data_IF_166561356315
#
_entry.id   IF_166561356315
#
_cell.length_a   1.000
_cell.length_b   1.000
_cell.length_c   1.000
_cell.angle_alpha   90.00
_cell.angle_beta   90.00
_cell.angle_gamma   90.00
#
_symmetry.space_group_name_H-M   'P 1'
#
loop_
_entity.id
_entity.type
_entity.pdbx_description
1 polymer ?
#
# COMPACT_ATOMS: atom_id res chain seq x y z
N UNK A 1 8.64 -27.74 -12.52
CA UNK A 1 7.82 -26.63 -13.61
C UNK A 1 6.52 -27.22 -14.12
N UNK A 2 5.93 -25.90 -14.48
CA UNK A 2 4.36 -26.43 -14.93
C UNK A 2 3.62 -26.14 -16.02
N UNK A 3 4.76 -25.60 -16.78
CA UNK A 3 4.40 -25.82 -18.37
C UNK A 3 3.42 -24.32 -18.53
N UNK A 4 3.58 -23.09 -17.96
CA UNK A 4 2.45 -22.63 -17.92
C UNK A 4 3.79 -21.40 -19.13
N UNK A 5 2.88 -20.38 -19.47
CA UNK A 5 3.50 -19.87 -21.05
C UNK A 5 3.73 -17.86 -20.32
N UNK A 6 4.63 -16.93 -20.35
CA UNK A 6 5.04 -15.97 -19.30
C UNK A 6 5.05 -15.42 -20.20
N UNK A 7 4.29 -13.77 -20.70
CA UNK A 7 4.64 -12.68 -20.66
C UNK A 7 4.76 -11.55 -19.81
N UNK A 8 6.01 -10.55 -20.06
CA UNK A 8 6.09 -9.48 -18.97
C UNK A 8 6.13 -8.40 -19.84
N UNK A 9 5.45 -7.04 -19.27
CA UNK A 9 4.28 -6.11 -20.23
C UNK A 9 5.16 -4.86 -18.94
N UNK A 10 5.85 -3.75 -19.57
CA UNK A 10 5.94 -2.62 -19.02
C UNK A 10 5.29 -1.40 -19.97
N UNK A 11 4.36 -0.73 -19.10
CA UNK A 11 4.09 0.26 -20.07
C UNK A 11 4.75 1.48 -20.59
N UNK A 12 5.49 2.11 -19.39
CA UNK A 12 6.33 2.96 -19.43
C UNK A 12 7.70 2.91 -18.68
N UNK A 13 9.03 4.19 -19.20
CA UNK A 13 10.15 3.88 -18.11
C UNK A 13 10.79 5.21 -18.28
N UNK A 14 9.80 6.05 -16.86
CA UNK A 14 9.80 7.22 -17.07
C UNK A 14 11.02 7.68 -15.89
N UNK A 15 11.71 6.36 -15.50
CA UNK A 15 13.20 6.83 -14.61
C UNK A 15 12.56 7.60 -13.36
N UNK A 16 12.70 8.91 -13.47
CA UNK A 16 12.53 9.36 -12.02
C UNK A 16 11.07 10.54 -11.94
N UNK A 17 10.74 10.68 -10.98
CA UNK A 17 9.14 11.24 -10.83
C UNK A 17 9.40 12.87 -11.59
N UNK A 18 8.53 13.10 -12.43
CA UNK A 18 8.45 14.30 -13.23
C UNK A 18 6.53 15.44 -12.61
N UNK A 19 7.31 16.16 -11.12
CA UNK A 19 5.95 17.02 -10.66
C UNK A 19 5.53 18.30 -11.79
N UNK A 20 4.19 18.31 -11.65
CA UNK A 20 3.44 19.24 -12.22
C UNK A 20 3.32 19.02 -13.89
N UNK A 21 4.12 17.53 -14.49
CA UNK A 21 4.26 17.46 -15.87
C UNK A 21 2.64 16.50 -16.07
N UNK A 22 2.12 16.88 -16.87
CA UNK A 22 0.84 16.19 -17.12
C UNK A 22 0.71 15.16 -17.94
N UNK A 23 1.67 14.87 -18.81
CA UNK A 23 1.91 13.88 -19.78
C UNK A 23 2.57 12.56 -18.85
N UNK A 24 3.40 12.60 -17.82
CA UNK A 24 3.96 12.03 -17.35
C UNK A 24 2.94 11.60 -15.99
N UNK A 25 1.67 12.40 -15.23
CA UNK A 25 0.76 12.27 -14.44
C UNK A 25 0.00 11.17 -15.15
N UNK A 26 -0.43 11.47 -16.87
CA UNK A 26 -1.24 10.23 -17.13
C UNK A 26 -0.91 9.11 -17.30
N UNK A 27 0.49 9.39 -17.66
CA UNK A 27 0.89 7.84 -17.84
C UNK A 27 0.82 7.41 -16.36
N UNK A 28 1.25 7.84 -15.31
CA UNK A 28 1.51 7.21 -14.15
C UNK A 28 -0.37 7.04 -13.69
N UNK A 29 -1.31 7.42 -13.83
CA UNK A 29 -2.85 7.19 -13.97
C UNK A 29 -2.86 6.19 -14.78
N UNK A 30 -3.10 5.79 -16.32
CA UNK A 30 -2.88 4.97 -17.11
C UNK A 30 -2.35 3.39 -16.20
N UNK A 31 -1.20 3.21 -15.84
CA UNK A 31 -0.93 2.50 -14.97
C UNK A 31 -1.07 2.18 -13.88
N UNK A 32 -1.35 3.59 -13.53
CA UNK A 32 -2.46 2.69 -11.95
C UNK A 32 -3.52 1.78 -11.77
N UNK A 33 -4.43 2.46 -12.98
CA UNK A 33 -5.30 1.64 -14.07
C UNK A 33 -5.18 0.11 -14.56
N UNK A 34 -4.40 -0.05 -15.07
CA UNK A 34 -3.73 -1.25 -15.46
C UNK A 34 -3.40 -1.82 -14.71
N UNK A 35 -2.97 -1.70 -13.55
CA UNK A 35 -2.85 -2.65 -11.94
C UNK A 35 -3.92 -3.32 -11.65
N UNK A 36 -4.72 -2.07 -11.53
CA UNK A 36 -6.15 -2.44 -10.80
C UNK A 36 -7.02 -3.68 -11.47
N UNK A 37 -6.79 -3.76 -12.98
CA UNK A 37 -7.17 -4.60 -13.58
C UNK A 37 -6.70 -6.17 -13.73
N UNK A 38 -6.00 -6.34 -12.72
CA UNK A 38 -5.38 -7.70 -12.68
C UNK A 38 -5.69 -8.40 -11.74
N UNK A 39 -5.75 -9.83 -11.71
CA UNK A 39 -6.30 -10.98 -11.50
C UNK A 39 -5.58 -10.50 -9.61
N UNK A 40 -4.58 -10.79 -9.67
CA UNK A 40 -3.61 -10.71 -8.57
C UNK A 40 -2.76 -9.76 -8.68
N UNK A 41 -2.02 -8.66 -7.21
CA UNK A 41 -1.73 -8.10 -7.66
C UNK A 41 -0.52 -7.72 -6.36
N UNK A 42 0.71 -7.44 -6.88
CA UNK A 42 1.97 -7.01 -6.16
C UNK A 42 2.18 -6.03 -5.66
N UNK A 43 2.04 -5.41 -4.44
CA UNK A 43 2.49 -3.71 -4.38
C UNK A 43 4.06 -3.50 -3.47
N UNK A 44 4.46 -2.21 -3.57
CA UNK A 44 5.81 -2.32 -2.90
C UNK A 44 5.11 -1.39 -1.44
N UNK A 45 6.03 -1.85 -0.37
CA UNK A 45 5.60 -1.17 0.95
C UNK A 45 5.74 0.26 0.71
N UNK A 46 5.48 1.20 0.88
CA UNK A 46 4.93 2.60 1.81
C UNK A 46 4.47 3.29 0.43
N UNK A 47 4.24 2.59 -0.85
CA UNK A 47 3.83 3.34 -2.18
C UNK A 47 2.29 3.43 -1.58
N UNK A 48 2.37 4.88 -2.39
CA UNK A 48 0.19 5.05 -2.39
C UNK A 48 0.04 5.13 -3.83
N UNK A 49 1.03 5.04 -4.73
CA UNK A 49 1.00 4.73 -5.69
C UNK A 49 0.29 2.73 -5.89
N UNK A 50 0.72 2.14 -5.65
CA UNK A 50 0.02 0.48 -5.22
C UNK A 50 -0.90 0.72 -4.30
N UNK A 51 -1.39 1.53 -3.27
CA UNK A 51 -2.68 1.49 -2.54
C UNK A 51 -3.53 1.94 -3.86
N UNK A 52 -3.73 2.87 -4.23
CA UNK A 52 -4.77 3.65 -5.53
C UNK A 52 -5.17 2.35 -6.24
N UNK A 53 -4.09 1.67 -6.85
CA UNK A 53 -4.20 0.18 -7.44
C UNK A 53 -5.71 -0.83 -7.18
N UNK A 54 -4.45 -0.88 -5.63
CA UNK A 54 -5.65 -2.42 -5.48
C UNK A 54 -7.06 -1.84 -4.69
N UNK A 55 -6.99 -0.02 -4.18
CA UNK A 55 -7.98 0.56 -4.21
C UNK A 55 -9.25 0.49 -5.33
N UNK A 56 -8.97 0.73 -6.49
CA UNK A 56 -9.75 0.32 -7.46
C UNK A 56 -9.85 -0.49 -8.07
N UNK A 57 -9.02 -1.38 -7.97
CA UNK A 57 -9.46 -3.00 -8.23
C UNK A 57 -10.45 -3.98 -7.07
N UNK A 58 -10.37 -4.02 -6.13
CA UNK A 58 -11.18 -3.78 -4.99
C UNK A 58 -10.03 -5.12 -4.44
N UNK A 59 -8.55 -5.02 -4.62
CA UNK A 59 -7.67 -6.23 -4.51
C UNK A 59 -6.61 -5.97 -3.44
N UNK A 60 -6.44 -7.53 -2.63
CA UNK A 60 -5.72 -7.48 -1.57
C UNK A 60 -4.64 -7.76 -1.90
N UNK A 61 -3.64 -6.83 -1.72
CA UNK A 61 -2.45 -7.77 -2.93
C UNK A 61 -1.27 -7.88 -1.74
N UNK A 62 -0.36 -8.73 -2.34
CA UNK A 62 0.96 -9.11 -1.80
C UNK A 62 1.33 -7.98 -1.44
N UNK A 63 1.75 -7.42 -0.45
CA UNK A 63 2.75 -6.77 -0.09
C UNK A 63 4.60 -6.84 -0.08
N UNK A 64 5.45 -6.12 -1.26
CA UNK A 64 7.02 -6.45 -1.35
C UNK A 64 7.82 -5.35 -0.05
N UNK A 65 7.78 -6.43 1.34
CA UNK A 65 9.00 -5.33 2.13
C UNK A 65 9.93 -4.47 1.87
N UNK A 66 10.09 -3.36 2.38
CA UNK A 66 11.32 -2.45 1.67
C UNK A 66 12.20 -3.11 1.96
N UNK A 67 13.46 -3.47 1.55
CA UNK A 67 14.63 -3.57 1.89
C UNK A 67 15.26 -3.19 2.60
N UNK A 68 16.52 -3.36 3.40
CA UNK A 68 17.09 -2.63 4.72
C UNK A 68 18.38 -2.92 4.15
N UNK A 69 19.45 -2.16 4.24
CA UNK A 69 20.38 -2.04 3.49
C UNK A 69 20.69 -3.27 2.40
N UNK A 70 19.94 -3.30 1.30
CA UNK A 70 19.97 -3.45 0.42
C UNK A 70 19.70 -5.35 0.11
N UNK A 71 19.36 -5.77 1.51
CA UNK A 71 19.23 -7.13 1.47
C UNK A 71 17.45 -7.30 1.67
N UNK A 72 17.18 -8.27 1.06
CA UNK A 72 16.02 -8.78 0.67
C UNK A 72 15.21 -9.58 1.57
N UNK A 73 14.35 -8.72 2.52
CA UNK A 73 13.65 -8.91 3.58
C UNK A 73 13.10 -10.50 3.66
N UNK A 74 12.95 -11.57 4.80
CA UNK A 74 12.63 -13.00 4.79
C UNK A 74 11.47 -12.51 6.18
N UNK A 75 10.13 -12.78 5.69
CA UNK A 75 9.28 -13.48 4.23
C UNK A 75 10.06 -12.02 3.61
N UNK A 76 9.58 -12.24 2.06
CA UNK A 76 10.37 -11.27 0.95
C UNK A 76 8.94 -10.53 1.02
N UNK A 77 7.20 -11.09 1.10
CA UNK A 77 6.68 -10.26 1.01
C UNK A 77 5.13 -11.13 2.07
N UNK A 78 4.15 -9.88 2.14
CA UNK A 78 3.14 -10.82 2.55
C UNK A 78 1.78 -10.19 1.91
N UNK A 79 0.41 -10.87 2.52
CA UNK A 79 -0.44 -10.81 2.09
C UNK A 79 -0.89 -9.55 2.88
N UNK A 80 -1.92 -8.36 2.41
CA UNK A 80 -1.97 -7.35 2.99
C UNK A 80 -3.45 -7.85 4.23
N UNK A 81 -3.97 -7.46 4.63
CA UNK A 81 -5.19 -7.66 5.28
C UNK A 81 -6.26 -7.71 4.93
N UNK A 82 -6.58 -6.03 4.10
CA UNK A 82 -7.55 -5.63 3.83
C UNK A 82 -7.33 -4.77 2.60
N UNK A 83 -8.14 -4.22 1.68
CA UNK A 83 -7.54 -3.41 0.70
C UNK A 83 -7.63 -1.99 0.34
N UNK A 84 -7.82 -1.62 1.94
CA UNK A 84 -7.52 0.05 2.38
C UNK A 84 -6.31 0.38 2.72
N UNK A 85 -5.96 1.66 2.26
CA UNK A 85 -4.67 2.13 2.05
C UNK A 85 -4.28 2.33 3.47
N UNK A 86 -2.57 2.83 3.44
CA UNK A 86 -2.21 2.84 5.26
C UNK A 86 -2.05 4.67 4.86
N UNK A 87 -2.99 5.16 6.16
CA UNK A 87 -2.56 6.66 6.78
C UNK A 87 -1.37 6.37 7.28
N UNK A 88 -0.02 7.11 6.51
CA UNK A 88 1.40 6.82 7.34
C UNK A 88 1.45 7.73 8.61
N UNK A 89 0.97 8.92 8.72
CA UNK A 89 1.21 10.10 9.65
C UNK A 89 0.12 9.86 10.42
N UNK A 90 -0.65 8.90 11.17
CA UNK A 90 -1.74 9.73 11.92
C UNK A 90 -1.50 10.49 13.16
N UNK A 91 -2.60 11.54 13.51
CA UNK A 91 -2.65 12.53 14.99
C UNK A 91 -2.58 11.92 15.86
N UNK A 92 -1.57 11.88 16.96
CA UNK A 92 -1.71 11.55 18.23
C UNK A 92 -2.20 12.35 19.18
N UNK A 93 -3.61 12.91 19.00
CA UNK A 93 -4.38 13.57 19.81
C UNK A 93 -5.47 13.76 20.59
N UNK A 94 -6.23 13.45 21.75
CA UNK A 94 -7.15 13.24 22.28
C UNK A 94 -7.62 15.01 22.37
N UNK A 95 -8.84 15.11 21.46
CA UNK A 95 -9.59 16.04 21.23
C UNK A 95 -10.08 16.84 22.57
N UNK A 96 -10.39 15.88 23.36
CA UNK A 96 -11.44 16.15 24.77
C UNK A 96 -10.71 16.63 25.42
N UNK A 97 -9.24 15.52 25.97
CA UNK A 97 -8.64 16.27 27.03
C UNK A 97 -7.81 17.32 26.96
N UNK A 98 -7.83 17.45 24.93
CA UNK A 98 -6.37 18.46 24.78
C UNK A 98 -5.23 18.32 24.65
N UNK A 99 -4.84 16.94 25.20
CA UNK A 99 -3.54 16.05 24.99
C UNK A 99 -3.37 15.21 23.90
N UNK A 100 -1.87 14.79 24.25
CA UNK A 100 -1.03 13.86 23.15
C UNK A 100 -1.86 12.68 23.52
N UNK A 101 -2.26 11.69 22.74
CA UNK A 101 -2.48 10.33 23.33
C UNK A 101 -1.19 9.46 23.37
N UNK A 102 -1.12 8.95 24.83
CA UNK A 102 -0.42 8.08 25.22
C UNK A 102 -0.29 6.32 24.58
N UNK A 103 -1.66 6.20 24.28
CA UNK A 103 -1.85 5.23 23.73
C UNK A 103 -1.85 5.09 22.69
N UNK A 104 -1.56 3.26 22.24
CA UNK A 104 -1.32 3.09 20.57
C UNK A 104 -3.02 3.19 19.83
N UNK A 105 -2.95 4.11 18.77
CA UNK A 105 -4.08 4.51 17.91
C UNK A 105 -4.48 3.08 17.21
N UNK A 106 -3.75 1.95 17.27
CA UNK A 106 -4.29 1.05 16.98
C UNK A 106 -5.15 0.19 17.38
N UNK A 107 -5.55 0.46 18.67
CA UNK A 107 -6.09 0.27 20.05
C UNK A 107 -7.51 0.66 20.46
N UNK A 108 -7.75 1.87 19.55
CA UNK A 108 -8.36 2.62 19.88
C UNK A 108 -10.01 2.13 19.83
N UNK A 109 -9.40 1.52 18.66
CA UNK A 109 -11.24 0.93 17.82
C UNK A 109 -10.81 0.01 17.29
N UNK A 110 -12.05 -1.00 17.16
CA UNK A 110 -12.01 -2.65 16.53
C UNK A 110 -11.65 -2.74 15.50
N UNK A 111 -11.86 -1.58 14.16
CA UNK A 111 -11.55 -1.45 12.66
C UNK A 111 -10.44 -0.46 12.28
N UNK A 112 -9.56 -0.23 13.15
CA UNK A 112 -8.51 0.04 13.08
C UNK A 112 -7.52 -0.49 13.36
N UNK A 113 -6.05 -0.40 12.23
CA UNK A 113 -5.02 -1.28 12.86
C UNK A 113 -4.21 -0.62 12.20
N UNK A 114 -2.48 -0.84 12.92
CA UNK A 114 -1.37 -0.85 12.10
C UNK A 114 -1.54 -1.53 10.63
N UNK A 115 -0.39 -0.58 9.78
CA UNK A 115 -0.66 -1.20 8.40
C UNK A 115 0.53 -2.53 8.22
N UNK A 116 0.66 -2.97 7.08
CA UNK A 116 1.21 -4.23 7.36
C UNK A 116 2.87 -3.55 6.82
N UNK A 117 2.68 -2.39 6.38
CA UNK A 117 4.06 -2.11 5.71
C UNK A 117 4.49 -0.51 5.81
N UNK A 118 3.73 -0.04 6.95
CA UNK A 118 4.68 1.40 7.71
C UNK A 118 3.94 1.36 8.84
N UNK A 119 4.78 1.04 9.76
CA UNK A 119 4.87 0.19 10.77
C UNK A 119 4.13 1.63 12.62
N UNK A 120 4.43 2.44 11.52
CA UNK A 120 3.30 3.93 12.55
C UNK A 120 2.55 4.57 12.00
N UNK A 121 1.52 3.59 10.32
CA UNK A 121 0.73 4.07 10.10
C UNK A 121 -0.42 3.15 10.58
N UNK A 122 -1.81 3.94 10.65
CA UNK A 122 -2.76 3.24 10.71
C UNK A 122 -3.92 2.93 9.89
N UNK A 123 -4.32 1.41 9.42
CA UNK A 123 -5.78 1.60 8.52
C UNK A 123 -6.74 1.11 8.26
N UNK A 124 -7.82 1.09 8.13
CA UNK A 124 -9.07 0.75 8.23
C UNK A 124 -8.99 -1.19 8.03
N UNK A 125 -9.69 -1.80 8.70
CA UNK A 125 -9.95 -3.31 8.76
C UNK A 125 -11.48 -3.54 9.20
N UNK A 126 -11.76 -4.95 8.45
CA UNK A 126 -12.98 -5.36 9.04
C UNK A 126 -12.97 -5.82 10.78
N UNK A 127 -14.18 -5.91 11.23
CA UNK A 127 -14.39 -6.57 11.82
C UNK A 127 -14.51 -7.92 11.75
N UNK A 128 -13.02 -8.55 12.30
CA UNK A 128 -13.68 -10.20 12.45
C UNK A 128 -14.64 -9.87 13.42
N UNK A 129 -16.16 -10.39 13.07
CA UNK A 129 -16.82 -11.31 13.57
C UNK A 129 -16.44 -12.26 14.34
#
# INVERSE_FOLDING_TARGET
>A
MTGEVIGVYQPSHEGYQHFGDDMHNMKAWVEMNLLSLCDDLATSSWSTFGYIAQGLGGLRPWILYMPEKRMTPNPACRRANLIEPCFHFPPSYECRSGTKVKADLSTLVPHIKHCEDATFGIKLVNKIA
#
